data_IF_906420239101
#
_entry.id   IF_906420239101
#
_cell.length_a   1.000
_cell.length_b   1.000
_cell.length_c   1.000
_cell.angle_alpha   90.00
_cell.angle_beta   90.00
_cell.angle_gamma   90.00
#
_symmetry.space_group_name_H-M   'P 1'
#
loop_
_entity.id
_entity.type
_entity.pdbx_description
1 polymer ?
#
# COMPACT_ATOMS: atom_id res chain seq x y z
N UNK A 1 -26.39 18.18 5.77
CA UNK A 1 -25.72 17.36 5.47
C UNK A 1 -24.97 17.06 5.87
N UNK A 2 -25.12 17.58 5.67
CA UNK A 2 -24.71 17.75 5.49
C UNK A 2 -24.29 17.45 5.10
N UNK A 3 -24.45 16.53 4.96
CA UNK A 3 -23.58 15.72 4.95
C UNK A 3 -22.91 15.50 3.95
N UNK A 4 -23.26 15.11 3.17
CA UNK A 4 -22.37 14.63 2.51
C UNK A 4 -21.37 15.36 2.56
N UNK A 5 -20.65 15.03 2.38
CA UNK A 5 -19.48 15.45 2.04
C UNK A 5 -18.53 15.94 2.56
N UNK A 6 -19.12 15.40 3.88
CA UNK A 6 -18.48 15.45 5.24
C UNK A 6 -17.30 14.35 5.40
N UNK A 7 -18.03 13.65 4.88
CA UNK A 7 -16.36 12.39 4.86
C UNK A 7 -15.38 13.02 4.50
N UNK A 8 -15.17 13.63 3.25
CA UNK A 8 -14.03 14.14 1.99
C UNK A 8 -13.58 15.23 3.51
N UNK A 9 -13.75 15.78 4.12
CA UNK A 9 -12.93 16.18 5.05
C UNK A 9 -11.52 15.47 5.44
N UNK A 10 -12.05 14.40 5.39
CA UNK A 10 -10.95 13.14 6.02
C UNK A 10 -9.85 12.93 4.95
N UNK A 11 -10.08 13.49 3.28
CA UNK A 11 -9.54 12.79 2.59
C UNK A 11 -9.07 13.70 1.48
N UNK A 12 -7.50 13.85 1.70
CA UNK A 12 -7.28 14.95 0.94
C UNK A 12 -7.49 14.82 -0.54
N UNK A 13 -7.50 15.96 -1.05
CA UNK A 13 -7.65 16.00 -2.52
C UNK A 13 -7.07 15.22 -3.03
N UNK A 14 -7.75 14.52 -3.98
CA UNK A 14 -6.97 13.55 -5.28
C UNK A 14 -6.69 12.67 -4.66
N UNK A 15 -7.00 12.46 -3.45
CA UNK A 15 -7.10 10.62 -3.17
C UNK A 15 -8.65 10.23 -2.76
N UNK A 16 -8.55 8.47 -3.39
CA UNK A 16 -9.76 7.83 -3.49
C UNK A 16 -9.39 6.84 -2.77
N UNK A 17 -10.79 6.39 -1.60
CA UNK A 17 -10.93 5.44 -0.52
C UNK A 17 -11.10 4.00 -1.33
N UNK A 18 -10.48 3.40 -1.34
CA UNK A 18 -10.04 1.99 -1.72
C UNK A 18 -10.29 1.00 -0.67
N UNK A 19 -11.49 0.54 -0.14
CA UNK A 19 -11.40 -0.70 1.03
C UNK A 19 -11.09 -1.58 0.19
N UNK A 20 -10.14 -2.35 1.63
CA UNK A 20 -9.30 -3.04 0.93
C UNK A 20 -8.89 -4.13 2.18
N UNK A 21 -9.41 -5.57 2.08
CA UNK A 21 -9.55 -6.64 3.46
C UNK A 21 -7.75 -7.19 3.25
N UNK A 22 -7.25 -7.31 4.26
CA UNK A 22 -5.88 -7.89 4.34
C UNK A 22 -5.94 -8.98 5.39
N UNK A 23 -5.38 -9.65 5.57
CA UNK A 23 -5.04 -11.02 6.47
C UNK A 23 -4.32 -10.09 7.54
N UNK A 24 -4.49 -11.06 8.81
CA UNK A 24 -3.67 -10.76 10.27
C UNK A 24 -2.41 -10.82 10.02
N UNK A 25 -1.72 -11.68 9.03
CA UNK A 25 -0.61 -11.52 9.07
C UNK A 25 -0.24 -10.17 8.00
N UNK A 26 -0.60 -9.65 7.19
CA UNK A 26 -0.08 -8.11 7.17
C UNK A 26 -0.78 -7.17 7.66
N UNK A 27 -1.38 -7.57 8.67
CA UNK A 27 -1.44 -6.30 9.29
C UNK A 27 -0.61 -6.05 10.61
N UNK A 28 -0.21 -7.23 11.04
CA UNK A 28 1.05 -7.42 12.17
C UNK A 28 1.97 -6.77 11.41
N UNK A 29 2.18 -6.99 10.35
CA UNK A 29 3.75 -6.99 9.53
C UNK A 29 3.71 -5.33 9.10
N UNK A 30 2.60 -4.58 8.59
CA UNK A 30 2.10 -3.28 8.63
C UNK A 30 2.48 -2.72 10.06
N UNK A 31 1.98 -3.25 10.98
CA UNK A 31 1.98 -2.74 12.34
C UNK A 31 3.31 -2.56 12.93
N UNK A 32 4.15 -3.30 12.47
CA UNK A 32 5.57 -3.82 12.82
C UNK A 32 6.30 -2.93 11.84
N UNK A 33 6.07 -2.48 11.08
CA UNK A 33 6.70 -1.61 10.32
C UNK A 33 7.07 -0.44 10.57
N UNK A 34 5.75 -0.28 11.08
CA UNK A 34 5.14 1.32 12.07
C UNK A 34 6.24 1.44 12.71
N UNK A 35 6.16 0.12 13.97
CA UNK A 35 6.70 0.78 15.06
C UNK A 35 8.14 0.39 15.00
N UNK A 36 8.90 0.08 14.03
CA UNK A 36 10.39 0.38 14.25
C UNK A 36 10.78 1.26 13.26
N UNK A 37 9.81 1.73 12.49
CA UNK A 37 10.02 3.54 11.96
C UNK A 37 10.37 4.34 13.26
N UNK A 38 9.60 4.01 14.42
CA UNK A 38 10.09 5.18 15.32
C UNK A 38 10.66 4.74 16.52
N UNK A 39 11.11 3.41 16.39
CA UNK A 39 11.81 2.57 17.28
C UNK A 39 13.38 3.06 17.09
N UNK A 40 13.63 3.51 15.74
CA UNK A 40 14.99 3.68 14.63
C UNK A 40 14.91 5.05 14.76
N UNK A 41 14.39 6.56 15.23
CA UNK A 41 14.60 7.35 15.03
C UNK A 41 13.63 8.29 14.26
N UNK A 42 13.17 7.48 13.40
CA UNK A 42 12.20 8.34 12.71
C UNK A 42 10.65 8.64 13.27
N UNK A 43 9.73 9.01 12.07
CA UNK A 43 8.01 9.27 12.87
C UNK A 43 7.64 7.82 12.63
N UNK A 44 6.71 7.40 13.35
CA UNK A 44 6.05 6.50 13.16
C UNK A 44 4.91 7.00 12.18
N UNK A 45 4.66 6.42 11.32
CA UNK A 45 3.89 6.95 9.79
C UNK A 45 2.54 5.57 9.76
N UNK A 46 1.20 6.17 9.80
CA UNK A 46 -0.06 5.25 9.87
C UNK A 46 -0.16 4.55 8.91
N UNK A 47 -0.59 3.21 9.50
CA UNK A 47 -0.41 1.70 7.73
C UNK A 47 -1.29 2.83 6.37
N UNK A 48 -1.98 3.47 6.40
CA UNK A 48 -2.12 4.06 5.04
C UNK A 48 -1.34 4.70 4.47
N UNK A 49 -0.26 5.39 5.11
CA UNK A 49 0.73 5.86 4.15
C UNK A 49 1.78 4.83 3.84
N UNK A 50 2.17 3.94 4.81
CA UNK A 50 2.91 2.63 4.60
C UNK A 50 2.48 2.12 3.07
N UNK A 51 1.05 2.40 3.00
CA UNK A 51 0.51 1.02 1.91
C UNK A 51 0.73 1.96 0.43
N UNK A 52 0.36 3.75 0.75
CA UNK A 52 0.72 4.24 -0.61
C UNK A 52 2.11 4.61 -0.87
N UNK A 53 3.08 4.57 0.32
CA UNK A 53 4.26 4.31 -0.19
C UNK A 53 5.15 3.17 -0.87
N UNK A 54 4.27 2.02 -0.35
CA UNK A 54 4.48 0.49 -1.51
C UNK A 54 3.83 0.73 -2.61
N UNK A 55 2.70 1.11 -3.16
CA UNK A 55 2.11 1.04 -4.33
C UNK A 55 2.96 2.57 -4.65
N UNK A 56 3.53 3.58 -5.02
CA UNK A 56 4.54 4.49 -5.05
C UNK A 56 5.65 3.60 -5.84
N UNK A 57 6.02 3.06 -4.96
CA UNK A 57 7.50 2.19 -5.43
C UNK A 57 7.23 0.90 -6.45
N UNK A 58 6.01 0.28 -6.06
CA UNK A 58 5.83 -0.26 -6.90
C UNK A 58 5.08 0.33 -8.66
N UNK A 59 4.38 1.10 -8.66
CA UNK A 59 4.08 2.13 -9.93
C UNK A 59 5.54 2.38 -10.79
N UNK A 60 6.83 2.54 -10.29
CA UNK A 60 8.08 2.45 -10.71
C UNK A 60 8.21 1.58 -11.48
N UNK A 61 7.79 0.46 -11.40
CA UNK A 61 7.89 -0.66 -11.93
C UNK A 61 7.55 -1.49 -13.11
N UNK A 62 7.68 -1.93 -14.47
CA UNK A 62 7.47 -2.66 -14.97
C UNK A 62 6.58 -3.80 -15.51
N UNK A 63 5.75 -3.92 -14.54
CA UNK A 63 5.00 -5.51 -14.67
C UNK A 63 4.29 -5.79 -15.53
N UNK A 64 4.49 -7.24 -15.98
CA UNK A 64 3.73 -7.85 -17.08
C UNK A 64 2.91 -8.02 -16.06
N UNK A 65 1.40 -7.60 -16.53
CA UNK A 65 0.14 -8.40 -15.97
C UNK A 65 -0.45 -9.53 -17.04
N UNK A 66 -0.24 -9.28 -17.83
CA UNK A 66 -0.72 -10.74 -18.96
C UNK A 66 -1.00 -11.96 -18.67
N UNK A 67 -2.08 -12.51 -18.33
CA UNK A 67 -2.34 -13.84 -18.46
C UNK A 67 -2.05 -14.18 -16.77
N UNK A 68 -2.59 -12.65 -15.98
CA UNK A 68 -2.88 -12.60 -14.79
C UNK A 68 -3.99 -13.78 -14.19
N UNK A 69 -3.95 -14.44 -13.44
CA UNK A 69 -5.07 -15.34 -13.04
C UNK A 69 -5.36 -15.69 -11.47
N UNK A 70 -4.60 -15.20 -10.84
CA UNK A 70 -4.26 -15.19 -8.82
C UNK A 70 -3.89 -13.94 -8.34
N UNK A 71 -3.94 -14.19 -7.39
CA UNK A 71 -3.06 -13.33 -6.23
C UNK A 71 -1.56 -13.75 -6.97
N UNK A 72 -1.49 -14.89 -6.39
CA UNK A 72 -0.30 -15.10 -6.22
C UNK A 72 0.47 -15.06 -7.55
N UNK A 73 0.21 -15.46 -8.71
CA UNK A 73 0.39 -14.88 -10.08
C UNK A 73 0.87 -13.38 -10.03
N UNK A 74 -0.09 -12.94 -9.92
CA UNK A 74 0.34 -11.28 -9.93
C UNK A 74 1.52 -10.92 -8.87
N UNK A 75 1.58 -11.36 -7.22
CA UNK A 75 2.65 -11.57 -6.23
C UNK A 75 3.82 -11.52 -6.69
N UNK A 76 3.82 -12.74 -7.80
CA UNK A 76 5.08 -13.41 -8.59
C UNK A 76 5.67 -12.43 -9.72
N UNK A 77 4.77 -11.75 -10.39
CA UNK A 77 5.35 -10.99 -11.52
C UNK A 77 6.04 -9.48 -10.93
N UNK A 78 5.00 -9.14 -9.81
CA UNK A 78 5.80 -8.21 -8.78
C UNK A 78 6.99 -8.35 -8.42
N UNK A 79 7.04 -9.14 -7.53
CA UNK A 79 8.72 -9.33 -7.24
C UNK A 79 9.73 -9.93 -8.61
N UNK A 80 8.87 -10.57 -9.71
CA UNK A 80 10.11 -10.36 -10.63
C UNK A 80 10.62 -9.26 -11.11
N UNK A 81 9.82 -8.33 -11.20
CA UNK A 81 9.50 -6.86 -11.61
C UNK A 81 10.83 -5.76 -10.67
N UNK A 82 10.56 -6.50 -9.50
CA UNK A 82 11.58 -5.87 -8.32
C UNK A 82 12.64 -6.77 -8.78
N UNK A 83 12.97 -7.59 -8.85
CA UNK A 83 14.58 -8.15 -9.20
C UNK A 83 14.89 -7.41 -10.71
N UNK A 84 14.48 -7.33 -11.55
CA UNK A 84 15.18 -6.43 -13.05
C UNK A 84 14.97 -5.18 -12.41
N UNK A 85 14.44 -4.76 -11.73
CA UNK A 85 14.50 -2.61 -11.86
C UNK A 85 15.97 -2.68 -11.28
N UNK A 86 16.73 -1.39 -12.11
CA UNK A 86 18.09 -0.70 -11.74
C UNK A 86 17.40 0.73 -11.96
#
# INVERSE_FOLDING_TARGET
MKKRGRFRSDVPKGLFRVPVSITMEMETWLQGLSNEMKATGGYKLPKSFIIRSLINAIMKLDIDVSKIKSEESLESKIIEAIKKYR
#
